data_IF_929759068595
#
_entry.id   IF_929759068595
#
_cell.length_a   1.000
_cell.length_b   1.000
_cell.length_c   1.000
_cell.angle_alpha   90.00
_cell.angle_beta   90.00
_cell.angle_gamma   90.00
#
_symmetry.space_group_name_H-M   'P 1'
#
loop_
_entity.id
_entity.type
_entity.pdbx_description
1 polymer ?
#
# COMPACT_ATOMS: atom_id res chain seq x y z
N UNK A 1 50.07 72.14 29.33
CA UNK A 1 49.26 72.25 28.70
C UNK A 1 49.34 70.52 29.00
N UNK A 2 48.70 70.67 30.60
CA UNK A 2 48.80 68.91 30.82
C UNK A 2 47.04 68.30 30.55
N UNK A 3 47.09 67.45 30.33
CA UNK A 3 45.86 66.54 30.74
C UNK A 3 45.77 65.32 31.24
N UNK A 4 45.22 65.12 32.20
CA UNK A 4 45.66 63.74 33.00
C UNK A 4 44.86 62.95 32.57
N UNK A 5 45.20 61.33 32.19
CA UNK A 5 44.24 60.47 32.10
C UNK A 5 43.90 59.37 32.40
N UNK A 6 43.12 59.24 33.98
CA UNK A 6 42.80 58.75 34.98
C UNK A 6 42.60 57.40 34.32
N UNK A 7 43.16 56.03 34.22
CA UNK A 7 42.54 54.98 33.80
C UNK A 7 41.60 53.90 35.08
N UNK A 8 40.42 54.41 35.21
CA UNK A 8 39.46 53.48 35.69
C UNK A 8 40.20 51.85 36.00
N UNK A 9 40.13 51.09 37.00
CA UNK A 9 41.08 49.61 37.26
C UNK A 9 38.89 49.56 36.68
N UNK A 10 38.73 48.39 36.22
CA UNK A 10 37.31 47.69 36.18
C UNK A 10 37.73 46.47 36.97
N UNK A 11 37.25 46.41 38.32
CA UNK A 11 37.28 44.55 38.72
C UNK A 11 36.26 43.77 38.29
N UNK A 12 37.02 42.81 37.60
CA UNK A 12 36.11 41.87 37.46
C UNK A 12 35.97 41.00 38.45
N UNK A 13 34.47 40.99 38.92
CA UNK A 13 34.18 39.80 39.55
C UNK A 13 33.71 38.73 39.21
N UNK A 14 34.27 37.54 39.85
CA UNK A 14 33.94 35.79 39.10
C UNK A 14 32.55 36.08 39.30
N UNK A 15 32.17 35.04 37.88
CA UNK A 15 30.76 34.86 38.17
C UNK A 15 30.65 33.42 39.10
N UNK A 16 29.64 33.75 40.16
CA UNK A 16 29.71 32.21 40.82
C UNK A 16 28.84 31.19 40.13
N UNK A 17 29.15 30.15 39.88
CA UNK A 17 28.59 29.09 39.06
C UNK A 17 27.56 28.45 40.86
N UNK A 18 26.10 29.00 40.39
CA UNK A 18 25.23 28.42 41.23
C UNK A 18 25.11 26.85 40.89
N UNK A 19 25.26 26.48 41.82
CA UNK A 19 24.75 24.86 41.87
C UNK A 19 23.38 24.31 41.16
N UNK A 20 23.32 24.53 39.94
CA UNK A 20 22.03 23.40 39.85
C UNK A 20 21.41 22.50 40.94
N UNK A 21 20.83 22.89 41.58
CA UNK A 21 19.99 22.69 42.55
C UNK A 21 19.06 21.46 42.06
N UNK A 22 19.70 19.66 43.33
CA UNK A 22 18.76 18.48 43.11
C UNK A 22 17.44 18.80 42.06
N UNK A 23 16.50 19.83 42.97
CA UNK A 23 14.72 20.16 42.65
C UNK A 23 14.78 20.49 40.77
N UNK A 24 15.78 21.23 40.58
CA UNK A 24 15.45 21.28 38.59
C UNK A 24 16.11 20.61 38.03
N UNK A 25 16.85 19.50 38.65
CA UNK A 25 17.25 18.26 37.95
C UNK A 25 16.73 17.16 37.98
N UNK A 26 15.25 16.96 38.93
CA UNK A 26 14.69 16.14 39.02
C UNK A 26 13.47 16.54 38.48
N UNK A 27 13.12 17.68 38.03
CA UNK A 27 11.88 18.51 37.30
C UNK A 27 12.35 18.54 35.45
N UNK A 28 14.00 18.37 35.27
CA UNK A 28 13.66 18.39 33.74
C UNK A 28 13.45 17.05 33.59
N UNK A 29 14.36 15.97 34.51
CA UNK A 29 13.47 14.11 34.24
C UNK A 29 12.53 13.97 34.29
N UNK A 30 11.55 14.59 34.95
CA UNK A 30 9.86 14.21 34.91
C UNK A 30 8.95 14.83 33.61
N UNK A 31 10.10 15.80 33.15
CA UNK A 31 9.62 16.76 31.77
C UNK A 31 9.93 15.57 30.19
N UNK A 32 11.20 14.83 30.77
CA UNK A 32 11.57 14.26 29.70
C UNK A 32 10.70 12.62 29.53
N UNK A 33 10.57 12.19 30.64
CA UNK A 33 9.84 10.88 31.37
C UNK A 33 8.38 11.00 30.07
N UNK A 34 8.02 12.51 30.70
CA UNK A 34 6.15 13.14 30.02
C UNK A 34 6.08 12.48 28.29
N UNK A 35 7.61 12.89 27.90
CA UNK A 35 7.60 13.27 26.30
C UNK A 35 8.21 12.11 25.98
N UNK A 36 8.86 10.88 26.55
CA UNK A 36 8.67 9.72 25.90
C UNK A 36 7.85 8.58 26.00
N UNK A 37 6.37 8.95 26.48
CA UNK A 37 5.49 7.85 26.89
C UNK A 37 4.61 8.05 25.26
N UNK A 38 4.59 9.20 24.72
CA UNK A 38 3.64 9.34 23.25
C UNK A 38 4.21 8.57 22.23
N UNK A 39 5.72 8.53 22.37
CA UNK A 39 6.60 7.75 21.21
C UNK A 39 6.09 5.94 21.30
N UNK A 40 5.91 5.35 22.29
CA UNK A 40 5.82 4.54 22.39
C UNK A 40 4.12 3.46 21.98
N UNK A 41 2.97 4.07 22.08
CA UNK A 41 2.10 3.39 20.81
C UNK A 41 2.49 2.82 19.81
N UNK A 42 2.56 1.52 19.41
CA UNK A 42 2.56 1.05 18.16
C UNK A 42 0.96 2.03 16.76
N UNK A 43 1.02 2.33 16.53
CA UNK A 43 0.26 3.24 15.88
C UNK A 43 -0.19 2.23 14.70
N UNK A 44 -1.30 1.52 15.05
CA UNK A 44 -1.82 0.50 14.00
C UNK A 44 -2.22 1.51 12.98
N UNK A 45 -1.23 1.51 11.89
CA UNK A 45 -1.48 2.25 10.60
C UNK A 45 -2.43 1.38 9.89
N UNK A 46 -4.13 1.21 9.95
CA UNK A 46 -4.80 0.18 8.87
C UNK A 46 -3.99 0.34 7.82
N UNK A 47 -3.33 -0.41 7.28
CA UNK A 47 -3.02 -0.61 5.61
C UNK A 47 -4.23 0.44 4.57
N UNK A 48 -3.72 0.95 3.94
CA UNK A 48 -4.78 1.51 2.89
C UNK A 48 -5.60 0.55 1.82
N UNK A 49 -6.96 0.16 1.86
CA UNK A 49 -7.65 -1.00 0.97
C UNK A 49 -6.88 -0.63 -0.25
N UNK A 50 -6.37 -1.57 -0.90
CA UNK A 50 -6.63 -1.64 -2.29
C UNK A 50 -7.51 -2.09 -3.35
N UNK A 51 -8.40 -1.31 -3.56
CA UNK A 51 -9.39 -1.38 -4.61
C UNK A 51 -9.01 -1.99 -6.13
N UNK A 52 -9.34 -3.12 -6.33
CA UNK A 52 -9.01 -3.39 -8.36
C UNK A 52 -10.62 -3.52 -8.48
N UNK A 53 -10.78 -3.13 -9.91
CA UNK A 53 -11.80 -3.76 -10.88
C UNK A 53 -11.29 -4.24 -11.86
N UNK A 54 -12.09 -5.11 -11.50
CA UNK A 54 -11.88 -6.79 -12.64
C UNK A 54 -13.38 -6.70 -13.17
N UNK A 55 -13.10 -7.00 -14.70
CA UNK A 55 -14.34 -7.90 -15.39
C UNK A 55 -14.45 -9.31 -16.28
N UNK A 56 -15.41 -10.11 -15.95
CA UNK A 56 -15.13 -11.38 -16.85
C UNK A 56 -15.69 -11.35 -17.92
N UNK A 57 -15.38 -12.26 -18.62
CA UNK A 57 -15.45 -12.33 -20.28
C UNK A 57 -17.04 -12.77 -20.21
N UNK A 58 -17.54 -13.41 -19.22
CA UNK A 58 -18.88 -13.90 -19.01
C UNK A 58 -20.18 -13.61 -18.61
N UNK A 59 -20.89 -13.57 -18.77
CA UNK A 59 -22.24 -13.32 -18.30
C UNK A 59 -22.67 -13.45 -16.60
N UNK A 60 -23.29 -12.60 -16.08
CA UNK A 60 -23.64 -12.93 -14.68
C UNK A 60 -24.15 -14.33 -13.57
N UNK A 61 -25.23 -14.46 -14.76
CA UNK A 61 -25.42 -16.25 -14.79
C UNK A 61 -24.35 -17.18 -15.23
N UNK A 62 -23.56 -17.32 -15.55
CA UNK A 62 -22.83 -18.17 -16.04
C UNK A 62 -21.69 -18.87 -15.09
N UNK A 63 -21.37 -20.37 -14.98
CA UNK A 63 -20.59 -20.78 -13.63
C UNK A 63 -19.60 -20.07 -14.01
N UNK A 64 -18.45 -19.66 -14.91
CA UNK A 64 -17.20 -18.91 -14.71
C UNK A 64 -17.18 -17.86 -14.04
N UNK A 65 -18.30 -16.92 -14.38
CA UNK A 65 -18.67 -15.61 -13.74
C UNK A 65 -18.37 -16.41 -12.37
N UNK A 66 -19.23 -16.99 -12.15
CA UNK A 66 -19.66 -17.80 -10.36
C UNK A 66 -17.84 -17.98 -9.61
N UNK A 67 -17.53 -18.78 -10.31
CA UNK A 67 -15.97 -19.03 -10.02
C UNK A 67 -15.15 -17.84 -9.57
N UNK A 68 -15.18 -16.52 -11.10
CA UNK A 68 -14.90 -15.59 -10.27
C UNK A 68 -14.68 -14.70 -9.15
N UNK A 69 -16.21 -14.70 -8.78
CA UNK A 69 -16.80 -13.88 -8.03
C UNK A 69 -15.92 -14.88 -6.76
N UNK A 70 -16.31 -16.55 -6.55
CA UNK A 70 -15.42 -16.68 -5.16
C UNK A 70 -14.05 -16.96 -5.07
N UNK A 71 -13.43 -16.89 -6.37
CA UNK A 71 -12.04 -16.39 -5.99
C UNK A 71 -11.83 -15.08 -5.71
N UNK A 72 -12.38 -13.91 -6.15
CA UNK A 72 -12.46 -12.60 -5.67
C UNK A 72 -12.36 -12.47 -4.12
N UNK A 73 -13.81 -13.00 -3.27
CA UNK A 73 -14.28 -13.50 -1.96
C UNK A 73 -13.34 -13.72 -1.48
N UNK A 74 -12.50 -14.99 -1.84
CA UNK A 74 -11.73 -15.77 -0.72
C UNK A 74 -10.33 -14.81 -0.90
N UNK A 75 -9.96 -14.20 -2.13
CA UNK A 75 -8.78 -13.13 -1.55
C UNK A 75 -8.80 -12.07 -1.02
N UNK A 76 -10.37 -11.34 -0.52
CA UNK A 76 -10.84 -10.24 -0.06
C UNK A 76 -10.39 -10.89 1.63
N UNK A 77 -10.99 -12.10 1.77
CA UNK A 77 -11.18 -12.67 3.39
C UNK A 77 -9.66 -13.17 3.17
N UNK A 78 -9.34 -13.50 2.67
CA UNK A 78 -7.43 -14.15 3.04
C UNK A 78 -6.51 -12.77 2.82
N UNK A 79 -6.93 -11.35 2.65
CA UNK A 79 -6.49 -10.09 3.00
C UNK A 79 -6.83 -9.81 3.89
N UNK A 80 -7.69 -10.19 4.59
CA UNK A 80 -8.43 -9.08 6.06
C UNK A 80 -9.03 -7.95 5.60
N UNK A 81 -9.23 -7.93 4.26
CA UNK A 81 -9.84 -6.86 3.37
C UNK A 81 -9.28 -5.71 3.29
N UNK A 82 -7.56 -5.67 2.97
CA UNK A 82 -6.96 -4.95 2.43
C UNK A 82 -7.03 -5.07 1.26
N UNK A 83 -7.06 -6.07 0.58
CA UNK A 83 -7.37 -6.36 -0.88
C UNK A 83 -8.70 -6.67 -1.38
N UNK A 84 -9.26 -5.29 -2.21
CA UNK A 84 -10.80 -5.43 -2.35
C UNK A 84 -10.58 -5.87 -4.15
N UNK A 85 -10.91 -6.50 -4.58
CA UNK A 85 -11.74 -7.46 -6.33
C UNK A 85 -13.06 -7.14 -6.08
N UNK A 86 -13.53 -6.41 -6.62
CA UNK A 86 -14.52 -6.15 -7.64
C UNK A 86 -14.75 -6.75 -8.98
N UNK A 87 -15.77 -7.76 -8.80
CA UNK A 87 -15.56 -8.71 -10.34
C UNK A 87 -16.99 -8.20 -10.85
N UNK A 88 -17.21 -7.53 -12.32
CA UNK A 88 -17.99 -7.63 -13.11
C UNK A 88 -18.84 -8.23 -13.95
N UNK A 89 -19.75 -8.81 -14.44
CA UNK A 89 -19.97 -9.31 -15.54
C UNK A 89 -19.90 -9.15 -17.19
N UNK A 90 -19.53 -9.32 -18.16
CA UNK A 90 -19.20 -9.22 -19.48
C UNK A 90 -20.38 -8.05 -20.04
N UNK A 91 -19.36 -7.07 -20.17
CA UNK A 91 -20.12 -5.90 -21.16
C UNK A 91 -20.53 -5.05 -20.00
N UNK A 92 -20.22 -4.85 -19.02
CA UNK A 92 -20.45 -4.14 -17.85
C UNK A 92 -19.56 -2.96 -17.99
N UNK A 93 -18.13 -2.61 -18.45
CA UNK A 93 -17.29 -1.78 -19.17
C UNK A 93 -16.61 -1.84 -20.55
N UNK A 94 -16.61 -3.32 -20.88
CA UNK A 94 -16.36 -3.24 -22.02
C UNK A 94 -17.04 -4.71 -22.61
N UNK A 95 -16.94 -4.70 -23.98
CA UNK A 95 -17.53 -5.95 -25.02
C UNK A 95 -16.36 -7.65 -24.40
N UNK A 96 -16.72 -8.43 -23.88
CA UNK A 96 -16.12 -9.59 -23.40
C UNK A 96 -14.50 -10.18 -24.46
N UNK A 97 -14.81 -9.25 -24.92
CA UNK A 97 -13.26 -9.78 -26.32
C UNK A 97 -12.35 -8.66 -26.34
N UNK A 98 -12.82 -7.34 -25.68
CA UNK A 98 -12.23 -6.32 -25.28
C UNK A 98 -11.55 -6.29 -24.27
N UNK A 99 -11.53 -7.07 -23.16
CA UNK A 99 -11.13 -6.92 -22.09
C UNK A 99 -9.77 -6.75 -22.06
N UNK A 100 -8.73 -7.74 -22.55
CA UNK A 100 -7.30 -7.68 -22.86
C UNK A 100 -7.02 -6.34 -22.82
N UNK A 101 -7.53 -5.74 -23.68
CA UNK A 101 -6.88 -4.01 -24.48
C UNK A 101 -7.78 -3.31 -23.38
N UNK A 102 -8.95 -3.27 -22.55
CA UNK A 102 -9.23 -2.75 -21.42
C UNK A 102 -8.59 -2.73 -20.33
N UNK A 103 -7.53 -3.95 -19.62
CA UNK A 103 -6.81 -4.12 -18.96
C UNK A 103 -5.57 -3.78 -19.50
N UNK A 104 -5.04 -4.24 -20.68
CA UNK A 104 -3.60 -3.35 -21.01
C UNK A 104 -3.57 -1.56 -21.16
N UNK A 105 -4.67 -1.02 -21.58
CA UNK A 105 -4.77 0.33 -21.43
C UNK A 105 -4.86 1.22 -19.51
N UNK A 106 -5.30 0.28 -18.90
CA UNK A 106 -5.39 0.24 -17.58
C UNK A 106 -7.16 1.02 -16.85
N UNK A 107 -7.80 0.72 -17.89
CA UNK A 107 -9.18 0.98 -17.76
C UNK A 107 -9.77 0.25 -16.90
N UNK A 108 -9.55 -1.24 -16.62
CA UNK A 108 -9.50 -2.03 -15.82
C UNK A 108 -8.47 -2.28 -14.88
N UNK A 109 -8.35 -2.78 -13.45
CA UNK A 109 -7.42 -3.30 -13.21
C UNK A 109 -7.13 -4.86 -13.60
N UNK A 110 -8.09 -5.28 -13.75
CA UNK A 110 -7.89 -6.83 -14.27
C UNK A 110 -9.04 -7.47 -15.13
N UNK A 111 -8.59 -8.73 -15.32
CA UNK A 111 -9.49 -9.34 -16.02
C UNK A 111 -9.55 -11.13 -15.93
N UNK A 112 -10.88 -11.94 -16.09
CA UNK A 112 -11.05 -13.00 -15.49
C UNK A 112 -11.91 -13.44 -17.25
N UNK A 113 -10.49 -14.24 -18.04
CA UNK A 113 -11.11 -14.77 -19.33
C UNK A 113 -10.22 -15.81 -19.69
N UNK A 114 -10.34 -16.26 -20.93
CA UNK A 114 -9.42 -17.47 -21.61
C UNK A 114 -8.43 -17.10 -22.77
N UNK A 115 -7.20 -17.27 -22.48
CA UNK A 115 -5.79 -16.40 -23.56
C UNK A 115 -6.42 -16.92 -24.66
N UNK A 116 -6.85 -17.87 -25.18
CA UNK A 116 -7.61 -18.86 -26.52
C UNK A 116 -7.93 -17.17 -27.21
N UNK A 117 -9.23 -16.52 -26.79
CA UNK A 117 -9.75 -15.95 -27.07
C UNK A 117 -9.11 -14.57 -27.88
N UNK A 118 -8.15 -14.43 -27.30
CA UNK A 118 -7.28 -12.96 -28.03
C UNK A 118 -6.26 -13.87 -29.07
N UNK A 119 -6.15 -15.08 -29.60
CA UNK A 119 -4.92 -15.61 -30.68
C UNK A 119 -4.76 -14.80 -31.98
N UNK A 120 -5.91 -14.10 -32.17
CA UNK A 120 -5.55 -13.04 -33.47
C UNK A 120 -4.95 -11.61 -33.13
N UNK A 121 -5.08 -11.65 -31.91
CA UNK A 121 -3.27 -10.76 -31.41
C UNK A 121 -1.88 -10.88 -31.75
N UNK A 122 -2.02 -12.54 -30.51
CA UNK A 122 -1.16 -13.00 -30.62
C UNK A 122 -1.09 -14.77 -30.78
N UNK A 123 -0.28 -15.05 -31.89
CA UNK A 123 -0.56 -16.62 -31.71
C UNK A 123 -0.06 -17.78 -30.77
N UNK A 124 0.80 -17.17 -30.00
CA UNK A 124 1.21 -17.58 -28.88
C UNK A 124 -0.04 -17.51 -27.62
N UNK A 125 -0.60 -17.22 -27.50
CA UNK A 125 -1.73 -17.21 -26.56
C UNK A 125 -2.27 -18.57 -27.17
N UNK A 126 -3.06 -18.65 -28.05
CA UNK A 126 -3.23 -20.12 -28.89
C UNK A 126 -2.92 -21.10 -28.28
N UNK A 127 -1.53 -21.29 -28.29
CA UNK A 127 -0.92 -22.57 -27.48
C UNK A 127 -0.81 -22.27 -26.01
N UNK A 128 -0.70 -21.08 -25.34
CA UNK A 128 -0.55 -21.03 -24.10
C UNK A 128 -2.20 -21.34 -23.32
N UNK A 129 -3.04 -21.36 -23.97
CA UNK A 129 -4.24 -21.41 -23.43
C UNK A 129 -5.23 -22.45 -24.17
N UNK A 130 -4.82 -23.88 -24.93
CA UNK A 130 -4.67 -24.72 -25.75
C UNK A 130 -3.83 -25.79 -25.92
N UNK A 131 -2.66 -25.34 -25.13
CA UNK A 131 -1.25 -26.17 -24.90
C UNK A 131 -1.75 -27.92 -24.90
N UNK A 132 -1.02 -28.88 -25.95
CA UNK A 132 -1.08 -30.16 -26.20
C UNK A 132 -1.55 -30.51 -25.12
N UNK A 133 -2.70 -31.23 -24.15
CA UNK A 133 -2.28 -31.97 -22.70
C UNK A 133 -1.24 -32.94 -22.47
N UNK A 134 -0.47 -33.52 -23.69
CA UNK A 134 0.51 -34.28 -23.30
C UNK A 134 -0.27 -35.70 -22.77
N UNK A 135 -1.21 -36.08 -22.88
CA UNK A 135 -2.36 -37.37 -22.19
C UNK A 135 -2.72 -36.87 -20.53
N UNK A 136 -2.38 -35.56 -20.08
CA UNK A 136 -3.26 -35.13 -18.98
C UNK A 136 -4.31 -34.52 -19.13
N UNK A 137 -5.23 -35.05 -17.97
CA UNK A 137 -6.77 -34.06 -18.10
C UNK A 137 -6.36 -32.38 -17.80
N UNK A 138 -7.62 -32.23 -18.07
CA UNK A 138 -7.73 -30.77 -16.92
C UNK A 138 -7.71 -30.62 -15.70
N UNK A 139 -7.53 -31.51 -14.79
CA UNK A 139 -7.39 -31.23 -13.80
C UNK A 139 -5.65 -31.62 -12.93
N UNK A 140 -4.88 -32.06 -14.22
CA UNK A 140 -3.93 -31.98 -14.24
C UNK A 140 -2.50 -30.83 -14.67
N UNK A 141 -3.01 -30.22 -15.30
CA UNK A 141 -2.34 -28.59 -15.96
C UNK A 141 -2.83 -27.79 -15.07
#
# INVERSE_FOLDING_TARGET
MSSDNTKKHKSSRPLSQGAVGRRRFLAATAASAAGAATLGFPAITKAAVTSMRWQSTWPSKDIFHEYALDFAKKVNDMTGGELRIEVLPAGAVVPAFGLLDAVSKGTLDGGHGVLVYHYGKQNALALWGSSPAFAMDANMM
#
